data_IF_826884982270
#
_entry.id   IF_826884982270
#
_cell.length_a   1.000
_cell.length_b   1.000
_cell.length_c   1.000
_cell.angle_alpha   90.00
_cell.angle_beta   90.00
_cell.angle_gamma   90.00
#
_symmetry.space_group_name_H-M   'P 1'
#
loop_
_entity.id
_entity.type
_entity.pdbx_description
1 polymer ?
#
# COMPACT_ATOMS: atom_id res chain seq x y z
N UNK A 1 0.80 14.79 -1.92
CA UNK A 1 0.23 14.83 -2.92
C UNK A 1 -0.74 13.79 -3.65
N UNK A 2 -1.90 13.59 -4.05
CA UNK A 2 -2.49 12.29 -4.36
C UNK A 2 -1.87 12.17 -6.08
N UNK A 3 -0.96 12.71 -6.55
CA UNK A 3 -0.51 12.77 -7.61
C UNK A 3 0.45 11.77 -7.66
N UNK A 4 0.88 11.08 -6.75
CA UNK A 4 2.01 10.33 -6.57
C UNK A 4 1.00 8.87 -5.73
N UNK A 5 -0.15 9.01 -5.59
CA UNK A 5 -0.38 7.45 -5.44
C UNK A 5 -0.83 7.00 -7.01
N UNK A 6 -1.15 7.57 -7.87
CA UNK A 6 -1.16 7.19 -9.53
C UNK A 6 0.05 6.64 -9.46
N UNK A 7 1.01 6.54 -9.16
CA UNK A 7 2.05 5.88 -9.53
C UNK A 7 2.37 4.95 -8.00
N UNK A 8 1.74 3.69 -7.54
CA UNK A 8 1.81 3.26 -6.50
C UNK A 8 2.75 2.92 -6.41
N UNK A 9 4.26 1.94 -7.34
CA UNK A 9 5.00 1.68 -7.27
C UNK A 9 6.06 2.85 -6.47
N UNK A 10 6.47 3.97 -7.07
CA UNK A 10 6.74 5.43 -6.99
C UNK A 10 6.24 5.38 -4.99
N UNK A 11 5.24 5.59 -5.17
CA UNK A 11 4.79 5.72 -3.83
C UNK A 11 5.23 4.94 -2.70
N UNK A 12 5.36 3.33 -2.99
CA UNK A 12 5.84 2.38 -1.88
C UNK A 12 7.27 2.46 -1.52
N UNK A 13 7.99 3.19 -3.03
CA UNK A 13 9.36 3.94 -3.07
C UNK A 13 10.08 4.32 -1.93
N UNK A 14 9.09 5.63 -1.90
CA UNK A 14 8.86 6.64 -1.04
C UNK A 14 9.14 5.86 0.51
N UNK A 15 8.05 5.34 0.64
CA UNK A 15 8.14 4.70 2.15
C UNK A 15 8.50 3.44 2.50
N UNK A 16 9.96 2.58 1.10
CA UNK A 16 10.50 1.89 1.63
C UNK A 16 9.83 0.73 1.73
N UNK A 17 8.34 -0.06 1.02
CA UNK A 17 8.00 -0.55 0.92
C UNK A 17 7.25 -1.20 -0.35
N UNK A 18 8.55 -0.88 -1.61
CA UNK A 18 8.86 -1.42 -2.67
C UNK A 18 8.42 -2.70 -2.96
N UNK A 19 8.57 -3.70 -1.91
CA UNK A 19 8.74 -4.96 -1.81
C UNK A 19 7.80 -5.89 -1.98
N UNK A 20 6.53 -4.52 -1.45
CA UNK A 20 5.18 -5.09 -1.92
C UNK A 20 4.20 -4.92 -2.78
N UNK A 21 5.21 -4.15 -3.63
CA UNK A 21 4.51 -4.14 -5.27
C UNK A 21 3.77 -4.61 -5.93
N UNK A 22 3.93 -5.97 -6.14
CA UNK A 22 3.70 -6.84 -6.56
C UNK A 22 1.98 -7.20 -5.87
N UNK A 23 2.15 -7.28 -4.68
CA UNK A 23 0.41 -6.92 -3.97
C UNK A 23 -0.56 -6.35 -4.31
N UNK A 24 0.35 -5.83 -4.98
CA UNK A 24 -0.75 -4.09 -5.41
C UNK A 24 -0.83 -3.70 -6.72
N UNK A 25 -0.30 -4.83 -7.27
CA UNK A 25 -0.35 -4.78 -9.40
C UNK A 25 -2.07 -5.09 -9.27
N UNK A 26 -2.06 -4.26 -10.89
CA UNK A 26 -3.69 -4.15 -11.08
C UNK A 26 -4.25 -3.52 -10.29
N UNK A 27 -4.53 -2.51 -8.97
CA UNK A 27 -5.06 -1.59 -8.29
C UNK A 27 -4.69 -0.42 -8.12
N UNK A 28 -6.04 -0.06 -8.63
CA UNK A 28 -5.95 1.42 -8.32
C UNK A 28 -5.66 1.97 -6.86
N UNK A 29 -5.03 3.08 -6.60
CA UNK A 29 -4.73 3.60 -5.83
C UNK A 29 -5.65 4.10 -4.11
N UNK A 30 -6.93 4.10 -5.46
CA UNK A 30 -8.22 4.88 -4.37
C UNK A 30 -8.92 3.07 -3.67
N UNK A 31 -8.85 2.15 -3.89
CA UNK A 31 -9.20 0.73 -3.79
C UNK A 31 -8.32 0.33 -2.33
N UNK A 32 -6.49 1.25 -2.78
CA UNK A 32 -5.49 0.74 -1.65
C UNK A 32 -5.85 1.49 -0.28
N UNK A 33 -6.78 2.65 -0.39
CA UNK A 33 -7.24 3.92 0.64
C UNK A 33 -8.29 2.81 0.95
N UNK A 34 -9.26 2.76 1.14
CA UNK A 34 -10.53 1.78 1.28
C UNK A 34 -9.66 0.13 1.92
N UNK A 35 -8.48 0.07 1.82
CA UNK A 35 -8.59 -1.23 2.17
C UNK A 35 -7.68 -1.31 4.25
N UNK A 36 -8.55 -2.43 4.44
CA UNK A 36 -8.13 -2.90 6.13
C UNK A 36 -6.94 -3.99 6.40
N UNK A 37 -6.43 -3.43 7.61
CA UNK A 37 -5.03 -4.45 7.78
C UNK A 37 -5.57 -6.26 7.78
N UNK A 38 -6.99 -6.53 7.21
CA UNK A 38 -6.85 -7.87 6.86
C UNK A 38 -7.02 -8.09 5.67
N UNK A 39 -7.50 -7.20 4.59
CA UNK A 39 -7.28 -7.07 3.42
C UNK A 39 -5.68 -7.05 2.58
N UNK A 40 -4.55 -6.16 3.23
CA UNK A 40 -3.46 -6.12 3.56
C UNK A 40 -2.85 -7.15 3.71
N UNK A 41 -3.44 -8.42 4.65
CA UNK A 41 -2.55 -9.33 4.91
C UNK A 41 -3.29 -11.04 4.39
N UNK A 42 -4.23 -10.87 3.38
CA UNK A 42 -5.17 -11.52 2.16
C UNK A 42 -4.22 -11.77 1.62
N UNK A 43 -3.77 -10.27 0.72
CA UNK A 43 -2.75 -9.74 -0.08
C UNK A 43 -1.06 -10.49 -0.03
N UNK A 44 -0.99 -10.93 1.08
CA UNK A 44 0.52 -10.94 1.24
C UNK A 44 1.60 -9.97 2.00
N UNK A 45 0.96 -9.08 2.57
CA UNK A 45 1.75 -7.82 3.37
C UNK A 45 1.47 -8.58 5.20
N UNK A 46 2.04 -9.55 5.49
CA UNK A 46 2.08 -10.62 6.57
C UNK A 46 2.69 -9.83 7.30
N UNK A 47 3.53 -8.88 7.51
CA UNK A 47 4.50 -7.86 8.78
C UNK A 47 3.67 -6.88 9.07
N UNK A 48 3.09 -7.02 10.39
CA UNK A 48 2.24 -5.67 11.06
C UNK A 48 2.58 -4.67 10.72
N UNK A 49 4.17 -4.25 10.89
CA UNK A 49 4.78 -3.10 10.88
C UNK A 49 4.77 -2.51 9.21
N UNK A 50 4.54 -3.24 8.70
CA UNK A 50 4.27 -2.60 7.05
C UNK A 50 2.68 -2.58 6.87
N UNK A 51 1.87 -3.41 7.54
CA UNK A 51 0.16 -2.57 7.14
C UNK A 51 0.19 -1.10 8.30
N UNK A 52 0.70 -1.23 9.42
CA UNK A 52 0.34 0.05 10.04
C UNK A 52 0.85 1.05 9.44
N UNK A 53 2.19 0.90 8.35
CA UNK A 53 2.70 1.66 8.18
C UNK A 53 2.11 2.30 6.67
N UNK A 54 1.50 1.74 6.26
CA UNK A 54 0.51 1.49 4.93
C UNK A 54 -0.88 2.34 5.56
N UNK A 55 -1.43 1.85 6.51
CA UNK A 55 -2.69 2.61 7.10
C UNK A 55 -2.38 3.77 7.30
N UNK A 56 -1.49 4.09 7.99
CA UNK A 56 -1.37 5.54 8.85
C UNK A 56 -0.78 6.48 7.43
N UNK A 57 -0.32 6.05 6.11
CA UNK A 57 -0.12 6.94 5.04
C UNK A 57 -1.68 7.46 4.85
N UNK A 58 -2.48 7.19 4.48
CA UNK A 58 -4.03 7.22 4.23
C UNK A 58 -4.73 7.21 5.69
N UNK A 59 -4.72 8.31 6.41
CA UNK A 59 -4.78 8.80 7.44
C UNK A 59 -4.37 10.40 7.03
#
# INVERSE_FOLDING_TARGET
DPQLLEDVPAWLRSLRLHKYTTCFEGLDWKTMLEMTDEDLTNRGVAALGARRKMLKVFE
#
